data_IF_076316010618
#
_entry.id   IF_076316010618
#
_cell.length_a   1.000
_cell.length_b   1.000
_cell.length_c   1.000
_cell.angle_alpha   90.00
_cell.angle_beta   90.00
_cell.angle_gamma   90.00
#
_symmetry.space_group_name_H-M   'P 1'
#
loop_
_entity.id
_entity.type
_entity.pdbx_description
1 polymer ?
#
# COMPACT_ATOMS: atom_id res chain seq x y z
N UNK A 1 10.83 -3.20 14.84
CA UNK A 1 9.93 -2.43 14.42
C UNK A 1 10.03 -1.29 13.32
N UNK A 2 11.18 -0.46 13.54
CA UNK A 2 11.73 0.30 11.99
C UNK A 2 12.05 -0.42 11.15
N UNK A 3 12.33 -1.12 10.74
CA UNK A 3 13.28 -2.15 9.59
C UNK A 3 11.57 -2.75 9.08
N UNK A 4 10.77 -3.13 9.68
CA UNK A 4 9.17 -3.62 9.82
C UNK A 4 8.37 -2.81 8.61
N UNK A 5 8.35 -1.72 9.65
CA UNK A 5 7.45 -0.39 9.43
C UNK A 5 8.39 0.37 7.66
N UNK A 6 9.39 0.13 7.11
CA UNK A 6 10.28 0.78 6.47
C UNK A 6 10.22 -0.39 5.35
N UNK A 7 10.18 -1.46 5.72
CA UNK A 7 9.65 -2.52 4.17
C UNK A 7 7.67 -2.33 3.85
N UNK A 8 7.40 -2.40 4.92
CA UNK A 8 6.45 -2.22 4.84
C UNK A 8 5.63 -0.92 4.17
N UNK A 9 6.39 0.27 4.54
CA UNK A 9 6.09 1.78 4.15
C UNK A 9 6.62 1.45 2.28
N UNK A 10 7.99 0.59 2.00
CA UNK A 10 8.04 0.57 0.51
C UNK A 10 7.00 -0.35 -0.64
N UNK A 11 6.45 -1.31 0.40
CA UNK A 11 5.06 -2.12 0.00
C UNK A 11 4.60 -1.35 -0.60
N UNK A 12 3.69 -0.29 0.85
CA UNK A 12 2.92 0.54 0.01
C UNK A 12 3.01 1.63 -0.90
N UNK A 13 3.81 2.22 -0.96
CA UNK A 13 4.21 2.90 -1.95
C UNK A 13 4.48 2.76 -3.19
N UNK A 14 4.89 1.51 -3.62
CA UNK A 14 5.18 0.14 -4.64
C UNK A 14 3.63 0.29 -5.19
N UNK A 15 2.70 -0.11 -4.58
CA UNK A 15 1.23 -1.26 -4.61
C UNK A 15 0.56 0.35 -4.79
N UNK A 16 0.50 1.81 -4.64
CA UNK A 16 0.11 2.73 -4.81
C UNK A 16 0.48 3.49 -6.29
N UNK A 17 2.12 3.42 -6.58
CA UNK A 17 2.66 3.93 -8.00
C UNK A 17 2.17 2.58 -8.92
N UNK A 18 2.15 1.60 -8.37
CA UNK A 18 1.78 0.48 -9.22
C UNK A 18 0.36 1.10 -9.80
N UNK A 19 -0.45 1.01 -8.80
CA UNK A 19 -2.15 1.02 -8.62
C UNK A 19 -1.91 2.87 -10.31
N UNK A 20 -1.82 4.04 -9.66
CA UNK A 20 -1.50 5.03 -10.73
C UNK A 20 -0.80 4.73 -12.26
N UNK A 21 0.09 3.77 -12.29
CA UNK A 21 0.58 3.76 -13.73
C UNK A 21 -0.38 2.73 -14.35
N UNK A 22 -1.04 1.99 -13.69
CA UNK A 22 -2.02 1.16 -14.73
C UNK A 22 -3.27 2.04 -15.20
N UNK A 23 -3.60 3.17 -14.22
CA UNK A 23 -4.84 3.95 -14.13
C UNK A 23 -4.51 4.81 -15.60
N UNK A 24 -3.50 5.42 -15.41
CA UNK A 24 -3.09 6.33 -16.15
C UNK A 24 -2.64 5.37 -17.72
N UNK A 25 -2.31 3.73 -17.56
CA UNK A 25 -2.59 3.23 -19.10
C UNK A 25 -3.66 3.04 -19.73
N UNK A 26 -3.52 2.91 -20.98
CA UNK A 26 -4.70 3.27 -22.03
C UNK A 26 -5.75 1.69 -21.61
N UNK A 27 -5.38 0.88 -20.25
CA UNK A 27 -6.09 0.13 -19.99
C UNK A 27 -7.34 -0.65 -20.94
N UNK A 28 -8.67 0.31 -21.09
CA UNK A 28 -9.69 -0.14 -21.84
C UNK A 28 -9.23 -0.22 -23.30
N UNK A 29 -8.21 -0.16 -23.75
CA UNK A 29 -7.92 -0.67 -24.91
C UNK A 29 -7.13 -2.05 -25.34
N UNK A 30 -7.01 -2.77 -23.92
CA UNK A 30 -7.01 -4.09 -24.08
C UNK A 30 -7.49 -5.03 -24.17
N UNK A 31 -7.72 -6.33 -24.25
CA UNK A 31 -8.77 -7.41 -24.70
C UNK A 31 -9.42 -7.03 -23.24
N UNK A 32 -10.59 -7.72 -22.90
CA UNK A 32 -11.60 -7.60 -21.69
C UNK A 32 -11.08 -8.51 -20.56
N UNK A 33 -10.52 -9.60 -21.12
CA UNK A 33 -10.21 -10.75 -20.56
C UNK A 33 -8.95 -9.84 -19.08
N UNK A 34 -8.29 -9.39 -19.51
CA UNK A 34 -7.26 -8.48 -19.52
C UNK A 34 -7.51 -6.70 -18.51
N UNK A 35 -8.89 -6.66 -19.27
CA UNK A 35 -9.45 -5.27 -18.77
C UNK A 35 -9.77 -5.49 -17.47
N UNK A 36 -10.49 -6.78 -16.95
CA UNK A 36 -11.01 -6.94 -15.08
C UNK A 36 -9.79 -7.59 -14.72
N UNK A 37 -8.32 -8.12 -14.78
CA UNK A 37 -7.79 -8.07 -14.26
C UNK A 37 -7.17 -6.98 -13.59
N UNK A 38 -6.61 -6.04 -14.61
CA UNK A 38 -6.30 -4.47 -14.62
C UNK A 38 -6.92 -3.72 -13.55
N UNK A 39 -8.54 -3.88 -13.81
CA UNK A 39 -9.73 -3.45 -12.70
C UNK A 39 -9.23 -3.92 -11.34
N UNK A 40 -9.11 -5.31 -11.53
CA UNK A 40 -8.84 -5.56 -9.84
C UNK A 40 -7.58 -5.26 -9.18
N UNK A 41 -6.89 -5.02 -10.27
CA UNK A 41 -5.06 -4.72 -9.24
C UNK A 41 -5.36 -3.28 -8.69
N UNK A 42 -5.84 -2.76 -9.51
CA UNK A 42 -6.36 -1.24 -9.17
C UNK A 42 -6.83 -1.18 -8.22
N UNK A 43 -8.39 -1.82 -7.69
CA UNK A 43 -9.04 -1.99 -6.95
C UNK A 43 -7.88 -2.62 -5.41
N UNK A 44 -7.61 -3.66 -5.80
CA UNK A 44 -6.55 -4.38 -4.44
C UNK A 44 -5.32 -3.37 -4.67
N UNK A 45 -4.85 -2.18 -5.04
CA UNK A 45 -4.01 -1.00 -4.64
C UNK A 45 -4.80 0.25 -3.94
N UNK A 46 -5.69 0.72 -4.43
CA UNK A 46 -6.16 1.49 -3.86
C UNK A 46 -6.58 0.96 -2.06
N UNK A 47 -7.25 -0.08 -2.19
CA UNK A 47 -7.46 -0.68 -0.85
C UNK A 47 -5.72 -1.13 -0.17
N UNK A 48 -5.48 -0.07 -0.03
CA UNK A 48 -3.78 -0.05 0.35
C UNK A 48 -3.47 -1.51 0.71
N UNK A 49 -2.51 -2.10 0.23
CA UNK A 49 -1.92 -2.83 0.86
C UNK A 49 -0.88 -3.19 2.20
N UNK A 50 -1.69 -2.92 2.90
CA UNK A 50 -1.25 -2.83 4.75
C UNK A 50 -0.88 -4.19 4.45
N UNK A 51 0.37 -4.23 5.63
CA UNK A 51 0.76 -5.60 6.68
C UNK A 51 0.37 -4.92 7.42
N UNK A 52 -1.28 -5.69 8.30
CA UNK A 52 -1.17 -5.48 9.56
C UNK A 52 -0.77 -6.30 10.54
N UNK A 53 0.16 -5.95 11.75
CA UNK A 53 0.87 -6.95 12.97
C UNK A 53 -0.69 -7.03 13.48
N UNK A 54 -1.63 -7.96 13.48
CA UNK A 54 -2.55 -8.23 14.51
C UNK A 54 -3.61 -7.51 14.41
N UNK A 55 -3.70 -6.93 13.12
CA UNK A 55 -4.82 -5.95 13.43
C UNK A 55 -4.83 -4.53 14.51
N UNK A 56 -3.78 -4.49 14.95
CA UNK A 56 -3.33 -3.33 16.05
C UNK A 56 -2.61 -2.32 15.21
N UNK A 57 -1.53 -2.54 14.87
CA UNK A 57 -0.01 -2.00 14.20
C UNK A 57 -0.11 -2.23 12.45
N UNK A 58 -0.38 -1.04 11.74
CA UNK A 58 0.02 -1.02 10.62
C UNK A 58 1.40 -0.86 10.18
N UNK A 59 2.20 -1.61 9.70
CA UNK A 59 3.49 -1.86 9.29
C UNK A 59 3.82 -0.24 7.93
N UNK A 60 3.53 0.64 8.82
CA UNK A 60 4.22 1.93 8.26
C UNK A 60 4.70 2.92 8.97
N UNK A 61 5.65 3.42 8.46
CA UNK A 61 6.93 4.50 9.10
C UNK A 61 6.08 5.51 9.87
N UNK A 62 4.19 5.94 9.39
CA UNK A 62 3.49 6.61 9.67
C UNK A 62 3.29 6.04 11.33
N UNK A 63 2.70 4.87 11.53
CA UNK A 63 2.42 4.03 12.93
C UNK A 63 3.63 4.38 13.73
N UNK A 64 5.49 3.92 13.24
CA UNK A 64 6.04 3.85 13.76
C UNK A 64 6.44 5.05 14.90
N UNK A 65 6.38 6.56 13.89
CA UNK A 65 6.54 7.20 14.03
C UNK A 65 5.58 7.88 15.38
N UNK A 66 4.26 7.48 14.99
CA UNK A 66 3.03 7.68 16.23
C UNK A 66 3.53 7.13 17.57
N UNK A 67 4.04 5.94 17.61
CA UNK A 67 4.55 4.83 18.90
C UNK A 67 5.95 5.64 19.19
N UNK A 68 7.08 6.04 18.49
CA UNK A 68 7.66 7.01 19.05
C UNK A 68 7.53 8.05 19.63
N UNK A 69 6.98 9.04 19.04
CA UNK A 69 6.12 10.00 19.49
C UNK A 69 6.09 9.93 21.10
N UNK A 70 4.55 8.90 21.19
CA UNK A 70 4.12 8.70 22.51
C UNK A 70 4.92 7.90 23.50
N UNK A 71 5.90 7.72 22.96
CA UNK A 71 6.79 6.95 24.23
C UNK A 71 8.18 8.11 24.42
N UNK A 72 7.98 9.01 23.35
CA UNK A 72 9.12 10.26 24.33
C UNK A 72 8.31 11.15 25.34
N UNK A 73 7.49 11.23 25.20
CA UNK A 73 6.22 11.80 25.88
C UNK A 73 6.17 11.87 27.07
N UNK A 74 6.05 10.37 27.42
CA UNK A 74 5.80 10.09 28.63
C UNK A 74 6.72 9.39 29.09
#
# INVERSE_FOLDING_TARGET
MFMYSYMGQQLIDKSTQLSMKIYNARWYRIPISKQRMMLYIMLKCVNTITINAYNIYVLSLESFSAVSKKLIIN
#
